data_IF_897227903328
#
_entry.id   IF_897227903328
#
_cell.length_a   1.000
_cell.length_b   1.000
_cell.length_c   1.000
_cell.angle_alpha   90.00
_cell.angle_beta   90.00
_cell.angle_gamma   90.00
#
_symmetry.space_group_name_H-M   'P 1'
#
loop_
_entity.id
_entity.type
_entity.pdbx_description
1 polymer ?
#
# COMPACT_ATOMS: atom_id res chain seq x y z
N UNK A 1 6.04 -1.77 9.42
CA UNK A 1 6.41 -2.63 10.47
C UNK A 1 8.28 -3.28 9.33
N UNK A 2 8.91 -3.48 10.69
CA UNK A 2 10.46 -3.17 9.95
C UNK A 2 10.50 -4.60 9.47
N UNK A 3 10.46 -4.90 8.46
CA UNK A 3 11.21 -5.98 7.70
C UNK A 3 13.06 -6.24 8.32
N UNK A 4 13.21 -7.16 8.81
CA UNK A 4 14.20 -6.84 9.64
C UNK A 4 15.17 -7.05 8.27
N UNK A 5 16.80 -6.35 8.64
CA UNK A 5 17.65 -6.39 7.25
C UNK A 5 18.29 -8.17 7.29
N UNK A 6 17.80 -8.89 8.14
CA UNK A 6 17.73 -10.36 8.14
C UNK A 6 16.88 -10.85 7.09
N UNK A 7 15.69 -10.52 7.09
CA UNK A 7 14.87 -11.36 5.91
C UNK A 7 15.37 -11.30 4.59
N UNK A 8 16.00 -9.57 3.89
CA UNK A 8 16.72 -9.46 3.20
C UNK A 8 17.95 -10.22 2.41
N UNK A 9 18.58 -10.40 3.58
CA UNK A 9 19.91 -10.87 3.50
C UNK A 9 19.76 -12.59 3.22
N UNK A 10 18.61 -13.16 3.62
CA UNK A 10 17.90 -14.25 3.21
C UNK A 10 17.76 -14.66 2.42
N UNK A 11 16.53 -14.04 1.66
CA UNK A 11 16.13 -13.63 0.49
C UNK A 11 16.94 -13.90 -0.69
N UNK A 12 18.19 -12.60 -0.33
CA UNK A 12 19.00 -12.69 -1.47
C UNK A 12 20.51 -14.04 -1.30
N UNK A 13 20.48 -14.12 -0.46
CA UNK A 13 21.19 -15.94 0.18
C UNK A 13 20.61 -17.11 -0.97
N UNK A 14 19.06 -17.11 -1.25
CA UNK A 14 18.51 -18.04 -1.48
C UNK A 14 18.48 -18.16 -2.85
N UNK A 15 18.66 -16.57 -3.54
CA UNK A 15 18.49 -16.74 -4.87
C UNK A 15 19.86 -16.47 -5.38
N UNK A 16 20.80 -16.86 -4.59
CA UNK A 16 22.26 -16.64 -5.26
C UNK A 16 22.30 -18.14 -5.17
N UNK A 17 21.97 -18.99 -4.26
CA UNK A 17 22.00 -20.47 -3.93
C UNK A 17 21.15 -21.47 -5.23
N UNK A 18 19.89 -20.87 -5.70
CA UNK A 18 19.14 -21.54 -6.37
C UNK A 18 19.75 -21.28 -8.32
N UNK A 19 20.55 -20.02 -8.12
CA UNK A 19 20.96 -19.76 -9.71
C UNK A 19 22.17 -20.50 -9.50
N UNK A 20 22.82 -20.70 -8.23
CA UNK A 20 24.39 -21.97 -8.07
C UNK A 20 23.72 -23.32 -8.12
N UNK A 21 22.80 -23.16 -7.72
CA UNK A 21 22.72 -24.77 -7.94
C UNK A 21 22.11 -25.02 -9.54
N UNK A 22 21.65 -23.92 -10.37
CA UNK A 22 21.26 -24.13 -11.65
C UNK A 22 22.69 -24.33 -12.85
N UNK A 23 23.16 -23.39 -12.57
CA UNK A 23 25.01 -23.26 -12.69
C UNK A 23 25.37 -24.77 -12.94
N UNK A 24 25.38 -24.97 -11.34
CA UNK A 24 26.23 -26.32 -11.01
C UNK A 24 25.75 -27.69 -12.12
N UNK A 25 24.28 -27.58 -12.01
CA UNK A 25 23.93 -28.56 -13.16
C UNK A 25 24.00 -28.43 -14.47
N UNK A 26 24.38 -27.35 -14.56
CA UNK A 26 24.62 -27.16 -16.15
C UNK A 26 26.16 -27.08 -16.71
N UNK A 27 26.91 -27.17 -15.46
CA UNK A 27 28.00 -27.62 -15.96
C UNK A 27 28.17 -29.12 -15.71
N UNK A 28 27.69 -29.44 -14.84
CA UNK A 28 27.85 -31.20 -14.92
C UNK A 28 27.55 -31.98 -16.16
N UNK A 29 26.19 -31.48 -16.66
CA UNK A 29 26.03 -31.98 -17.55
C UNK A 29 26.43 -31.66 -19.38
N UNK A 30 26.75 -29.83 -19.29
CA UNK A 30 27.41 -29.56 -20.68
C UNK A 30 28.99 -29.93 -20.33
N UNK A 31 29.88 -30.41 -19.09
CA UNK A 31 30.95 -30.54 -19.14
C UNK A 31 32.05 -29.62 -19.03
N UNK A 32 33.02 -29.57 -19.05
CA UNK A 32 34.27 -28.53 -18.71
C UNK A 32 34.61 -27.57 -19.85
N UNK A 33 34.84 -28.54 -20.67
CA UNK A 33 35.10 -27.70 -22.16
C UNK A 33 34.02 -26.53 -22.50
N UNK A 34 33.01 -27.05 -22.28
CA UNK A 34 31.77 -25.74 -22.73
C UNK A 34 31.99 -25.12 -21.60
N UNK A 35 31.86 -25.20 -20.34
CA UNK A 35 31.82 -24.19 -18.92
C UNK A 35 33.10 -23.05 -19.26
N UNK A 36 34.23 -23.41 -19.62
CA UNK A 36 35.44 -22.80 -19.93
C UNK A 36 35.47 -21.94 -20.78
N UNK A 37 34.95 -22.16 -22.43
CA UNK A 37 34.49 -21.66 -22.88
C UNK A 37 32.95 -20.38 -23.17
N UNK A 38 31.96 -20.25 -22.12
CA UNK A 38 30.88 -19.86 -21.57
C UNK A 38 31.29 -18.99 -20.42
N UNK A 39 32.36 -19.09 -19.22
CA UNK A 39 32.16 -18.73 -18.03
C UNK A 39 31.90 -17.59 -18.37
N UNK A 40 32.36 -16.31 -18.69
CA UNK A 40 31.91 -15.12 -18.37
C UNK A 40 30.15 -14.74 -19.17
N UNK A 41 29.94 -15.24 -20.07
CA UNK A 41 28.21 -15.27 -20.51
C UNK A 41 27.52 -16.21 -19.29
N UNK A 42 27.54 -17.04 -18.73
CA UNK A 42 27.20 -18.01 -17.86
C UNK A 42 27.29 -17.15 -16.43
N UNK A 43 28.46 -16.43 -16.01
CA UNK A 43 28.14 -15.40 -14.66
C UNK A 43 27.61 -14.05 -15.17
N UNK A 44 27.55 -13.55 -16.20
CA UNK A 44 26.45 -11.97 -17.00
C UNK A 44 25.13 -12.69 -16.82
N UNK A 45 24.97 -13.91 -16.59
CA UNK A 45 23.48 -14.67 -16.84
C UNK A 45 22.88 -14.68 -15.51
N UNK A 46 23.75 -15.27 -14.53
CA UNK A 46 23.34 -15.62 -12.98
C UNK A 46 22.90 -14.25 -12.37
N UNK A 47 23.86 -13.26 -12.43
CA UNK A 47 23.65 -12.51 -11.92
C UNK A 47 22.54 -11.98 -12.50
N UNK A 48 21.97 -11.53 -13.77
CA UNK A 48 20.68 -11.15 -14.29
C UNK A 48 19.55 -12.49 -13.24
N UNK A 49 19.78 -13.18 -12.96
CA UNK A 49 18.90 -14.33 -12.45
C UNK A 49 18.58 -14.16 -11.25
N UNK A 50 20.04 -13.60 -10.30
CA UNK A 50 19.64 -13.21 -9.11
C UNK A 50 18.69 -12.13 -8.78
N UNK A 51 19.26 -10.61 -9.93
CA UNK A 51 18.50 -9.55 -9.61
C UNK A 51 16.69 -9.88 -9.91
N UNK A 52 16.50 -10.69 -11.07
CA UNK A 52 15.16 -10.93 -11.02
C UNK A 52 14.28 -11.52 -10.09
N UNK A 53 14.96 -12.78 -9.61
CA UNK A 53 14.77 -13.36 -8.45
C UNK A 53 14.56 -12.30 -7.73
N UNK A 54 15.14 -11.62 -7.40
CA UNK A 54 15.33 -11.11 -6.12
C UNK A 54 13.90 -9.63 -6.13
N UNK A 55 13.65 -9.19 -7.41
CA UNK A 55 12.58 -8.29 -7.73
C UNK A 55 11.43 -8.89 -7.82
N UNK A 56 11.63 -10.23 -8.27
CA UNK A 56 10.34 -10.83 -8.03
C UNK A 56 9.68 -11.32 -6.73
N UNK A 57 10.79 -11.41 -5.98
CA UNK A 57 10.20 -11.97 -4.55
C UNK A 57 10.52 -10.36 -3.34
N UNK A 58 10.65 -9.12 -4.04
CA UNK A 58 10.00 -7.90 -3.81
C UNK A 58 8.58 -8.03 -3.94
N UNK A 59 8.77 -7.71 -5.58
CA UNK A 59 7.19 -7.64 -5.68
C UNK A 59 5.91 -8.64 -4.85
N UNK A 60 6.67 -9.94 -4.80
CA UNK A 60 5.62 -11.30 -3.54
C UNK A 60 5.51 -10.71 -2.53
N UNK A 61 6.29 -10.06 -2.15
CA UNK A 61 6.79 -10.03 -0.71
C UNK A 61 6.18 -8.60 0.04
N UNK A 62 5.70 -7.49 -1.23
CA UNK A 62 5.11 -6.49 -1.12
C UNK A 62 3.58 -6.63 -0.10
N UNK A 63 3.55 -6.09 0.92
CA UNK A 63 2.22 -6.44 1.56
C UNK A 63 1.12 -6.14 0.18
N UNK A 64 0.39 -6.84 0.34
CA UNK A 64 -0.95 -6.08 -0.25
C UNK A 64 -1.75 -5.27 0.70
N UNK A 65 -2.10 -4.31 0.07
CA UNK A 65 -2.25 -3.10 0.69
C UNK A 65 -3.18 -3.52 1.93
N UNK A 66 -2.85 -3.87 3.13
CA UNK A 66 -3.67 -4.21 4.10
C UNK A 66 -4.39 -2.88 4.44
N UNK A 67 -5.87 -2.99 4.12
CA UNK A 67 -6.55 -1.81 3.70
C UNK A 67 -6.07 -0.54 4.70
N UNK A 68 -5.44 0.02 3.36
CA UNK A 68 -5.26 1.87 3.50
C UNK A 68 -5.76 1.98 4.94
N UNK A 69 -4.62 2.71 6.16
CA UNK A 69 -5.36 3.00 7.81
C UNK A 69 -6.62 3.70 7.27
N UNK A 70 -7.62 3.70 7.79
CA UNK A 70 -8.45 4.47 7.92
C UNK A 70 -8.07 5.66 8.41
N UNK A 71 -8.39 6.76 8.05
CA UNK A 71 -7.61 7.91 9.40
C UNK A 71 -8.99 8.44 9.97
N UNK A 72 -8.80 9.06 11.71
CA UNK A 72 -9.49 9.12 12.61
C UNK A 72 -10.41 10.14 12.22
N UNK A 73 -11.43 10.16 12.49
CA UNK A 73 -12.06 12.09 12.64
C UNK A 73 -11.83 12.42 14.11
N UNK A 74 -11.30 14.02 14.01
CA UNK A 74 -10.65 14.77 14.72
C UNK A 74 -11.91 15.32 14.98
N UNK A 75 -12.80 16.06 14.06
CA UNK A 75 -13.64 17.30 14.33
C UNK A 75 -14.40 17.31 13.16
N UNK A 76 -15.42 17.60 13.65
CA UNK A 76 -16.80 17.87 12.50
C UNK A 76 -17.15 19.00 12.87
N UNK A 77 -17.15 20.01 11.88
CA UNK A 77 -18.11 21.02 11.99
C UNK A 77 -19.12 21.84 11.08
N UNK A 78 -20.16 22.43 12.18
CA UNK A 78 -21.36 22.89 11.35
C UNK A 78 -21.06 22.68 9.52
N UNK A 79 -20.31 23.64 9.03
CA UNK A 79 -20.11 24.04 7.74
C UNK A 79 -19.53 22.94 6.80
N UNK A 80 -19.77 21.42 7.30
CA UNK A 80 -19.06 20.11 6.36
C UNK A 80 -18.09 20.01 6.51
N UNK A 81 -17.33 21.18 6.88
CA UNK A 81 -15.50 20.37 7.14
C UNK A 81 -15.33 19.22 8.01
N UNK A 82 -14.43 18.44 7.56
CA UNK A 82 -13.98 17.17 8.72
C UNK A 82 -12.59 17.48 8.62
N UNK A 83 -12.40 17.42 9.66
CA UNK A 83 -10.58 17.28 9.86
C UNK A 83 -10.62 15.81 10.76
N UNK A 84 -9.32 15.33 10.04
CA UNK A 84 -9.21 13.41 10.04
C UNK A 84 -7.60 13.68 9.95
N UNK A 85 -7.24 12.26 11.10
CA UNK A 85 -5.88 11.87 10.71
C UNK A 85 -5.06 12.13 9.91
N UNK A 86 -3.80 12.09 9.55
CA UNK A 86 -3.18 12.06 8.07
C UNK A 86 -2.80 10.46 7.72
N UNK A 87 -3.16 10.15 6.69
CA UNK A 87 -3.03 9.00 5.84
C UNK A 87 -2.37 8.69 4.75
N UNK A 88 -1.44 7.49 4.51
CA UNK A 88 -0.74 8.07 3.35
C UNK A 88 -1.32 7.92 2.04
N UNK A 89 -2.52 7.63 1.95
CA UNK A 89 -3.54 8.11 0.46
C UNK A 89 -3.98 9.31 0.35
N UNK A 90 -3.86 9.69 1.44
CA UNK A 90 -4.66 11.28 1.57
C UNK A 90 -3.83 11.95 0.60
N UNK A 91 -4.08 12.78 -0.17
CA UNK A 91 -3.29 13.78 -0.80
C UNK A 91 -4.39 15.03 -1.08
N UNK A 92 -3.90 16.89 -1.39
CA UNK A 92 -4.63 17.43 -1.37
C UNK A 92 -5.58 17.06 -3.11
N UNK A 93 -6.76 17.01 -3.10
CA UNK A 93 -7.73 16.64 -4.11
C UNK A 93 -7.89 15.58 -4.29
N UNK A 94 -7.71 14.70 -3.11
CA UNK A 94 -8.07 13.50 -3.34
C UNK A 94 -9.96 13.27 -2.49
N UNK A 95 -10.52 12.27 -3.12
CA UNK A 95 -11.71 12.04 -2.96
C UNK A 95 -12.08 11.12 -2.46
N UNK A 96 -12.60 11.27 -1.40
CA UNK A 96 -13.09 10.50 -0.25
C UNK A 96 -14.67 9.90 0.05
N UNK A 97 -14.97 8.84 0.55
CA UNK A 97 -16.01 8.34 0.86
C UNK A 97 -16.27 8.60 2.45
N UNK A 98 -17.31 8.68 3.13
CA UNK A 98 -17.87 9.11 4.50
C UNK A 98 -18.85 8.25 4.74
N UNK A 99 -18.10 7.22 5.65
CA UNK A 99 -19.74 6.21 6.07
C UNK A 99 -19.76 6.14 7.58
N UNK A 100 -21.25 6.22 7.89
CA UNK A 100 -21.25 5.72 9.10
C UNK A 100 -20.99 4.24 9.83
N UNK A 101 -20.33 3.99 10.49
CA UNK A 101 -20.87 2.58 10.89
C UNK A 101 -21.71 2.23 11.92
N UNK A 102 -23.01 1.85 11.67
CA UNK A 102 -24.23 1.18 12.07
C UNK A 102 -24.83 -0.10 12.45
N UNK A 103 -24.49 -0.61 13.77
CA UNK A 103 -23.88 -1.86 13.59
C UNK A 103 -22.72 -2.70 12.83
N UNK A 104 -23.38 -3.35 12.10
CA UNK A 104 -22.42 -4.18 11.37
C UNK A 104 -22.35 -3.51 9.76
N UNK A 105 -23.30 -2.52 9.69
CA UNK A 105 -23.32 -1.25 8.25
C UNK A 105 -22.89 -0.49 8.33
N UNK A 106 -22.09 -0.72 7.21
CA UNK A 106 -21.72 1.01 6.27
C UNK A 106 -22.64 1.12 5.96
N UNK A 107 -23.10 2.60 6.29
CA UNK A 107 -23.88 3.52 5.78
C UNK A 107 -23.58 4.70 4.94
N UNK A 108 -23.40 4.46 3.91
CA UNK A 108 -22.57 5.92 3.33
C UNK A 108 -23.18 7.28 3.12
N UNK A 109 -22.91 8.26 4.12
CA UNK A 109 -23.03 9.50 3.98
C UNK A 109 -23.48 10.46 3.19
N UNK A 110 -22.26 10.88 2.97
CA UNK A 110 -21.36 11.73 2.08
C UNK A 110 -20.01 11.62 0.95
N UNK A 111 -19.63 12.27 0.32
CA UNK A 111 -18.64 12.32 -0.63
C UNK A 111 -18.12 13.34 0.37
N UNK A 112 -16.48 13.45 -0.21
CA UNK A 112 -15.43 14.74 0.55
C UNK A 112 -14.35 15.03 -0.48
N UNK A 113 -13.71 16.06 -0.47
CA UNK A 113 -12.55 16.52 -0.92
C UNK A 113 -11.67 16.90 -0.20
N UNK A 114 -10.11 16.31 -0.51
CA UNK A 114 -9.19 16.99 0.60
C UNK A 114 -8.84 18.47 0.27
N UNK A 115 -9.22 19.29 1.17
CA UNK A 115 -9.08 21.19 0.24
C UNK A 115 -7.59 21.52 0.99
N UNK A 116 -7.04 20.66 2.04
CA UNK A 116 -5.76 21.24 2.77
C UNK A 116 -5.15 19.79 3.39
N UNK A 117 -3.96 20.03 3.71
CA UNK A 117 -3.11 19.50 4.74
C UNK A 117 -1.94 19.93 5.77
N UNK A 118 -2.64 20.39 6.77
CA UNK A 118 -1.74 21.42 8.00
C UNK A 118 -0.59 21.04 8.34
N UNK A 119 0.16 21.86 8.71
CA UNK A 119 1.45 21.78 8.99
C UNK A 119 1.45 20.36 10.06
N UNK A 120 0.98 20.81 11.00
CA UNK A 120 0.52 19.43 12.10
C UNK A 120 -0.02 18.04 11.67
N UNK A 121 0.29 17.97 10.77
CA UNK A 121 -0.49 16.77 9.81
C UNK A 121 -1.69 16.42 9.88
N UNK A 122 -2.53 17.54 10.61
CA UNK A 122 -4.17 17.23 10.15
C UNK A 122 -5.05 17.38 8.86
N UNK A 123 -5.56 16.83 8.40
CA UNK A 123 -6.49 17.12 6.96
C UNK A 123 -7.65 17.07 6.74
N UNK A 124 -7.93 18.56 6.38
CA UNK A 124 -9.05 19.01 5.79
C UNK A 124 -9.85 18.56 4.84
N UNK A 125 -11.07 17.95 4.95
CA UNK A 125 -12.12 17.45 4.14
C UNK A 125 -13.11 17.99 4.20
N UNK A 126 -13.64 19.00 2.74
CA UNK A 126 -15.23 19.67 2.40
C UNK A 126 -15.80 18.31 2.20
N UNK A 127 -17.02 18.23 2.70
CA UNK A 127 -18.13 17.02 2.23
C UNK A 127 -18.74 17.69 1.16
N UNK A 128 -19.84 16.67 0.39
CA UNK A 128 -20.85 16.80 -0.09
C UNK A 128 -21.89 16.08 0.04
N UNK A 129 -23.10 16.04 0.56
CA UNK A 129 -24.43 15.62 0.62
C UNK A 129 -24.02 14.39 -0.31
N UNK A 130 -24.76 13.01 0.02
CA UNK A 130 -25.12 12.12 -1.46
C UNK A 130 -27.07 12.32 -1.78
N UNK A 131 -27.42 12.52 0.26
CA UNK A 131 -28.78 12.69 0.17
C UNK A 131 -28.83 13.24 1.48
N UNK A 132 -30.05 13.98 1.45
CA UNK A 132 -30.95 14.58 2.72
C UNK A 132 -29.62 15.99 3.19
N UNK A 133 -30.36 16.92 3.44
CA UNK A 133 -30.01 18.13 4.08
C UNK A 133 -29.28 17.84 6.01
N UNK A 134 -29.49 16.81 6.70
CA UNK A 134 -29.29 16.75 8.11
C UNK A 134 -27.96 15.79 8.18
N UNK A 135 -27.24 15.62 6.90
CA UNK A 135 -25.97 14.72 7.39
C UNK A 135 -24.97 15.45 8.44
N UNK A 136 -24.48 17.00 8.68
CA UNK A 136 -23.80 17.12 9.03
C UNK A 136 -23.71 16.56 10.66
N UNK A 137 -25.10 16.97 10.88
CA UNK A 137 -25.33 16.44 12.25
C UNK A 137 -25.24 15.04 12.79
N UNK A 138 -25.82 14.16 12.12
CA UNK A 138 -25.45 13.00 12.10
C UNK A 138 -24.22 12.51 12.18
N UNK A 139 -23.49 13.06 11.81
CA UNK A 139 -21.89 12.82 11.72
C UNK A 139 -21.11 13.71 12.75
N UNK A 140 -21.62 15.02 13.43
CA UNK A 140 -21.20 15.26 14.61
C UNK A 140 -21.83 14.26 15.81
N UNK A 141 -23.05 13.80 15.77
CA UNK A 141 -23.69 13.47 17.03
C UNK A 141 -22.85 11.38 17.00
N UNK A 142 -22.14 11.04 15.79
CA UNK A 142 -21.59 9.57 15.76
C UNK A 142 -20.17 10.00 15.23
N UNK A 143 -18.97 11.00 15.88
CA UNK A 143 -18.14 11.09 14.90
C UNK A 143 -16.96 9.96 15.40
N UNK A 144 -17.51 9.05 16.32
CA UNK A 144 -16.30 8.06 16.89
C UNK A 144 -16.25 7.00 15.89
N UNK A 145 -17.29 6.87 15.35
CA UNK A 145 -18.17 5.51 13.91
C UNK A 145 -17.72 6.00 13.06
N UNK A 146 -17.61 7.38 12.33
CA UNK A 146 -17.20 7.69 11.13
C UNK A 146 -15.98 7.22 10.71
N UNK A 147 -16.29 6.44 9.34
CA UNK A 147 -15.68 5.68 8.45
C UNK A 147 -15.23 6.34 7.19
N UNK A 148 -14.11 6.78 6.78
CA UNK A 148 -13.11 7.78 6.12
C UNK A 148 -12.53 6.45 4.90
N UNK A 149 -13.09 6.58 3.73
CA UNK A 149 -12.80 5.58 2.67
C UNK A 149 -12.45 6.07 0.97
N UNK A 150 -11.32 5.58 0.82
CA UNK A 150 -10.82 6.22 -0.60
C UNK A 150 -11.86 5.94 -1.39
N UNK A 151 -12.27 7.25 -2.33
CA UNK A 151 -13.66 7.45 -3.19
C UNK A 151 -13.87 6.04 -3.98
N UNK A 152 -15.33 5.55 -3.52
CA UNK A 152 -15.70 4.55 -4.59
C UNK A 152 -15.85 5.28 -5.87
N UNK A 153 -14.91 4.30 -6.86
CA UNK A 153 -15.26 4.46 -8.37
C UNK A 153 -16.99 4.32 -8.77
N UNK A 154 -17.51 5.56 -9.01
CA UNK A 154 -18.63 5.86 -9.97
C UNK A 154 -18.13 5.27 -11.32
#
# INVERSE_FOLDING_TARGET
>A
MRQSTWGWIVAVGVCVGLVAGVVAMIALFAGDKWFQVNKHLTLAHAIYWVIILFLLYIISTKPEPSGLPLPKVKLVRDNGHILIENSNWLSVGTMCAIYLLEGDFEVLQCTGQVINIQEDGLVQVITQPINGNNYVQQLKENKDAILVKPGVKT
#
